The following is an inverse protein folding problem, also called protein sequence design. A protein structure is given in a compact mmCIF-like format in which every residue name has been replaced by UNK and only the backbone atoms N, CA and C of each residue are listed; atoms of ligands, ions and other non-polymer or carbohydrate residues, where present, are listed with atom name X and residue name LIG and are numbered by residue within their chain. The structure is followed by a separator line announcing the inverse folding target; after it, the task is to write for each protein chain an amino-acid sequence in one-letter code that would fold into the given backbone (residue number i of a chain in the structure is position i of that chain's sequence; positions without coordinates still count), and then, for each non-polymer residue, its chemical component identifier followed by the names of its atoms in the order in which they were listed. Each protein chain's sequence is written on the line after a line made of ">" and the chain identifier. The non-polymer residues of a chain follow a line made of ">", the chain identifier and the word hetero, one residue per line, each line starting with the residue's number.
data_IF_101927117929
#
_entry.id   IF_101927117929
#
_cell.length_a   1.000
_cell.length_b   1.000
_cell.length_c   1.000
_cell.angle_alpha   90.00
_cell.angle_beta   90.00
_cell.angle_gamma   90.00
#
_symmetry.space_group_name_H-M   'P 1'
#
loop_
_entity.id
_entity.type
_entity.pdbx_description
1 polymer ?
#
# COMPACT_ATOMS: atom_id res chain seq x y z
N UNK A 1 14.18 -33.58 8.06
CA UNK A 1 13.14 -33.22 7.78
C UNK A 1 12.60 -33.10 9.52
N UNK A 2 12.63 -33.72 10.62
CA UNK A 2 12.43 -33.89 12.10
C UNK A 2 13.32 -32.95 12.69
N UNK A 3 14.91 -32.75 12.38
CA UNK A 3 15.52 -31.53 13.27
C UNK A 3 14.80 -30.19 12.84
N UNK A 4 14.42 -29.89 12.17
CA UNK A 4 13.99 -28.53 11.61
C UNK A 4 12.37 -28.41 12.52
N UNK A 5 12.07 -29.38 13.16
CA UNK A 5 10.19 -29.37 13.31
C UNK A 5 10.63 -29.00 14.72
N UNK A 6 11.46 -29.96 15.38
CA UNK A 6 12.07 -29.31 17.01
C UNK A 6 12.45 -28.10 16.98
N UNK A 7 13.24 -27.69 16.28
CA UNK A 7 13.59 -26.17 16.31
C UNK A 7 12.35 -25.18 16.16
N UNK A 8 11.07 -25.53 15.54
CA UNK A 8 10.18 -24.25 15.62
C UNK A 8 9.51 -24.58 16.82
N UNK A 9 9.32 -25.80 17.34
CA UNK A 9 8.86 -25.79 18.87
C UNK A 9 9.18 -25.59 19.51
N UNK A 10 10.80 -25.18 19.72
CA UNK A 10 11.29 -24.86 20.66
C UNK A 10 11.56 -23.14 21.02
N UNK A 11 10.90 -22.36 19.75
CA UNK A 11 11.10 -21.24 20.02
C UNK A 11 10.12 -20.60 21.23
N UNK A 12 10.13 -19.61 21.65
CA UNK A 12 9.33 -18.84 22.69
C UNK A 12 8.47 -18.00 22.26
N UNK A 13 7.50 -18.40 21.44
CA UNK A 13 6.29 -18.04 20.26
C UNK A 13 4.96 -18.64 21.39
N UNK A 14 4.20 -17.83 20.57
CA UNK A 14 2.35 -18.42 21.05
C UNK A 14 2.49 -19.63 20.00
N UNK A 15 1.41 -20.49 20.15
CA UNK A 15 1.24 -22.08 19.30
C UNK A 15 0.66 -21.68 18.64
N UNK A 16 -0.16 -20.92 17.89
CA UNK A 16 -0.52 -19.84 17.09
C UNK A 16 0.47 -19.62 16.38
N UNK A 17 1.38 -19.24 16.45
CA UNK A 17 3.04 -18.97 15.08
C UNK A 17 3.53 -20.13 14.84
N UNK A 18 3.70 -20.91 15.89
CA UNK A 18 4.21 -22.28 15.93
C UNK A 18 3.59 -23.51 14.64
N UNK A 19 2.04 -23.46 14.82
CA UNK A 19 1.07 -23.87 13.90
C UNK A 19 1.51 -23.11 12.27
N UNK A 20 1.65 -21.44 12.43
CA UNK A 20 1.50 -20.95 11.28
C UNK A 20 3.13 -21.72 10.47
N UNK A 21 4.39 -21.37 11.34
CA UNK A 21 5.49 -21.66 10.86
C UNK A 21 5.45 -23.41 10.31
N UNK A 22 4.83 -24.22 10.71
CA UNK A 22 4.90 -25.42 10.70
C UNK A 22 4.08 -25.52 9.29
N UNK A 23 2.75 -25.21 8.93
CA UNK A 23 2.40 -24.46 7.53
C UNK A 23 3.24 -24.19 6.64
N UNK A 24 3.98 -23.33 6.80
CA UNK A 24 4.72 -22.50 5.80
C UNK A 24 6.24 -23.13 5.45
N UNK A 25 5.88 -24.42 6.43
CA UNK A 25 7.20 -25.24 6.15
C UNK A 25 6.95 -26.74 5.25
N UNK A 26 5.69 -26.88 5.73
CA UNK A 26 4.90 -27.91 4.86
C UNK A 26 5.25 -27.61 3.23
N UNK A 27 4.16 -26.07 3.04
CA UNK A 27 4.27 -25.80 2.27
C UNK A 27 5.70 -25.32 1.43
N UNK A 28 7.00 -25.55 1.73
CA UNK A 28 8.22 -25.52 1.22
C UNK A 28 8.86 -24.14 1.16
N UNK A 29 8.39 -22.97 2.28
CA UNK A 29 8.75 -21.85 2.19
C UNK A 29 10.67 -21.82 2.63
N UNK A 30 11.04 -22.45 2.66
CA UNK A 30 12.83 -22.79 3.20
C UNK A 30 13.13 -22.57 1.17
N UNK A 31 12.67 -22.88 0.58
CA UNK A 31 13.26 -22.81 -0.56
C UNK A 31 12.45 -22.41 -1.81
N UNK A 32 11.28 -21.97 -1.80
CA UNK A 32 10.04 -21.34 -2.48
C UNK A 32 9.91 -19.66 -1.75
N UNK A 33 10.00 -19.16 -3.42
CA UNK A 33 9.20 -17.76 -2.62
C UNK A 33 7.70 -17.82 -2.26
N UNK A 34 7.27 -16.80 -2.05
CA UNK A 34 5.80 -16.51 -1.86
C UNK A 34 4.98 -17.12 -2.98
N UNK A 35 4.98 -16.42 -3.94
CA UNK A 35 4.58 -16.39 -5.31
C UNK A 35 4.69 -18.06 -5.49
N UNK A 36 5.63 -18.81 -5.56
CA UNK A 36 5.93 -20.55 -6.34
C UNK A 36 4.99 -21.19 -5.21
N UNK A 37 4.84 -20.63 -3.37
CA UNK A 37 4.33 -21.46 -2.77
C UNK A 37 2.89 -21.66 -3.25
N UNK A 38 2.44 -20.30 -3.46
CA UNK A 38 0.73 -20.46 -3.81
C UNK A 38 0.69 -21.03 -4.96
N UNK A 39 1.24 -21.64 -6.31
CA UNK A 39 1.44 -22.21 -6.96
C UNK A 39 1.54 -23.86 -6.36
N UNK A 40 2.15 -24.39 -5.11
CA UNK A 40 2.53 -25.19 -5.00
C UNK A 40 1.54 -26.08 -4.79
N UNK A 41 2.02 -27.66 -4.98
CA UNK A 41 0.95 -28.90 -4.56
C UNK A 41 0.55 -28.95 -3.47
N UNK A 42 1.87 -28.62 -2.58
CA UNK A 42 1.21 -28.21 -1.10
C UNK A 42 0.34 -27.81 -0.60
N UNK A 43 0.05 -26.37 -1.55
CA UNK A 43 -0.86 -25.26 -1.38
C UNK A 43 -2.10 -25.81 -1.61
N UNK A 44 -2.20 -26.21 -3.20
CA UNK A 44 -2.92 -26.77 -4.11
C UNK A 44 -4.24 -28.01 -3.05
N UNK A 45 -3.49 -28.96 -2.50
CA UNK A 45 -3.84 -30.21 -1.77
C UNK A 45 -4.46 -29.62 -0.14
N UNK A 46 -3.84 -28.32 0.15
CA UNK A 46 -4.45 -27.75 1.71
C UNK A 46 -5.79 -27.37 1.57
N UNK A 47 -6.20 -27.97 3.19
CA UNK A 47 -8.02 -27.58 3.33
C UNK A 47 -7.90 -26.26 3.46
N UNK A 48 -9.46 -25.53 3.11
CA UNK A 48 -9.71 -24.49 3.04
C UNK A 48 -9.54 -23.70 4.43
N UNK A 49 -9.52 -24.07 5.44
CA UNK A 49 -8.52 -23.94 6.88
C UNK A 49 -7.18 -23.88 6.98
N UNK A 50 -6.46 -24.39 6.63
CA UNK A 50 -4.87 -24.28 6.58
C UNK A 50 -4.62 -23.12 5.51
N UNK A 51 -5.62 -23.04 4.37
CA UNK A 51 -5.50 -21.98 3.63
C UNK A 51 -5.68 -20.38 4.46
N UNK A 52 -7.14 -20.51 4.88
CA UNK A 52 -6.75 -19.36 5.84
C UNK A 52 -6.43 -18.90 6.66
N UNK A 53 -5.53 -20.11 7.35
CA UNK A 53 -4.68 -19.70 8.49
C UNK A 53 -3.21 -18.81 7.86
N UNK A 54 -3.15 -19.33 6.76
CA UNK A 54 -1.98 -18.98 6.01
C UNK A 54 -1.91 -17.22 4.94
N UNK A 55 -3.14 -16.86 4.77
CA UNK A 55 -3.89 -15.68 4.08
C UNK A 55 -4.51 -14.87 4.18
N UNK A 56 -3.78 -14.12 4.76
CA UNK A 56 -5.19 -12.43 4.85
C UNK A 56 -5.85 -12.53 6.38
N UNK A 57 -6.66 -13.13 6.79
CA UNK A 57 -7.88 -13.36 7.95
C UNK A 57 -6.97 -13.88 9.14
N UNK A 58 -5.52 -14.09 9.12
CA UNK A 58 -5.33 -14.70 10.28
C UNK A 58 -4.31 -13.35 11.06
N UNK A 59 -4.32 -12.10 9.79
CA UNK A 59 -3.01 -11.44 9.97
C UNK A 59 -3.74 -10.12 10.05
N UNK A 60 -4.88 -9.94 11.08
CA UNK A 60 -5.30 -8.85 11.53
C UNK A 60 -4.57 -7.43 12.12
N UNK A 61 -3.66 -7.93 12.71
CA UNK A 61 -2.23 -6.53 13.39
C UNK A 61 -1.56 -6.10 11.78
N UNK A 62 -1.28 -7.13 10.97
CA UNK A 62 -1.12 -6.69 9.90
C UNK A 62 -1.20 -5.90 8.71
N UNK A 63 -2.95 -6.79 8.54
CA UNK A 63 -4.26 -5.86 7.97
C UNK A 63 -3.93 -4.35 8.69
N UNK A 64 -4.23 -3.76 9.69
CA UNK A 64 -4.91 -2.96 10.28
C UNK A 64 -2.94 -2.13 10.20
N UNK A 65 -2.19 -2.76 10.96
CA UNK A 65 -1.06 -2.34 11.16
C UNK A 65 -0.34 -1.86 10.31
N UNK A 66 -0.39 -2.01 9.03
CA UNK A 66 0.16 -2.05 7.74
C UNK A 66 1.14 -2.13 8.20
N UNK A 67 2.39 -0.47 6.91
CA UNK A 67 3.51 -1.04 7.24
C UNK A 67 3.83 -1.03 9.02
N UNK A 68 3.95 -0.23 9.62
CA UNK A 68 3.80 -0.09 10.80
C UNK A 68 4.06 -1.25 11.82
N UNK A 69 2.91 -2.49 11.26
CA UNK A 69 3.73 -3.87 11.90
C UNK A 69 4.63 -4.32 11.37
N UNK A 70 5.06 -4.18 10.06
CA UNK A 70 6.67 -4.21 10.19
C UNK A 70 7.57 -3.60 10.64
N UNK A 71 7.21 -2.19 10.97
CA UNK A 71 8.54 -1.41 11.73
C UNK A 71 8.42 -2.46 13.24
N UNK A 72 7.38 -2.74 14.23
CA UNK A 72 7.02 -3.15 15.41
C UNK A 72 8.04 -4.74 15.39
N UNK A 73 7.96 -5.05 14.68
CA UNK A 73 8.54 -6.56 13.91
C UNK A 73 9.63 -6.74 13.73
N UNK A 74 10.34 -5.43 14.08
CA UNK A 74 12.05 -5.10 13.57
C UNK A 74 12.59 -5.64 12.17
N UNK A 75 11.81 -5.68 10.88
CA UNK A 75 11.45 -5.91 10.02
C UNK A 75 11.80 -4.71 9.07
N UNK A 76 12.41 -3.51 9.35
CA UNK A 76 12.53 -2.31 8.95
C UNK A 76 12.88 -2.26 7.58
N UNK A 77 14.01 -2.68 6.97
CA UNK A 77 14.19 -2.43 5.41
C UNK A 77 12.93 -3.09 4.48
N UNK A 78 12.00 -3.82 4.52
CA UNK A 78 10.78 -4.67 4.57
C UNK A 78 9.38 -3.32 4.82
N UNK A 79 9.76 -2.75 5.52
CA UNK A 79 8.48 -2.18 6.31
C UNK A 79 8.88 -0.51 5.66
N UNK A 80 9.84 0.20 5.03
CA UNK A 80 10.15 1.27 4.31
C UNK A 80 9.92 0.65 3.05
N UNK A 81 10.22 0.14 2.26
CA UNK A 81 9.86 -0.41 0.79
C UNK A 81 8.18 -0.79 0.28
N UNK A 82 7.12 -0.80 1.73
CA UNK A 82 6.10 -1.27 2.10
C UNK A 82 5.41 0.14 2.14
N UNK A 83 6.23 1.05 2.49
CA UNK A 83 5.62 2.47 2.43
C UNK A 83 6.21 3.32 1.80
N UNK A 84 6.87 2.98 1.04
CA UNK A 84 7.57 3.93 -0.33
C UNK A 84 6.42 3.35 -1.21
N UNK A 85 5.93 2.16 -1.43
CA UNK A 85 4.74 1.71 -2.20
C UNK A 85 3.51 2.16 -1.82
N UNK A 86 3.19 2.02 -0.95
CA UNK A 86 1.96 2.91 -0.33
C UNK A 86 2.02 4.49 -0.76
N UNK A 87 2.85 5.56 -0.59
CA UNK A 87 3.14 6.51 -0.90
C UNK A 87 2.96 7.11 -2.67
N UNK A 88 3.55 5.98 -3.33
CA UNK A 88 3.03 5.69 -4.78
C UNK A 88 1.88 5.64 -5.37
N UNK A 89 1.25 4.33 -4.51
CA UNK A 89 -0.29 4.69 -4.59
C UNK A 89 -1.25 5.05 -4.36
N UNK A 90 -1.04 5.84 -3.38
CA UNK A 90 -1.57 7.05 -2.62
C UNK A 90 -1.56 8.28 -3.67
N UNK A 91 -0.25 8.65 -4.40
CA UNK A 91 0.01 9.39 -5.37
C UNK A 91 -0.58 9.36 -6.83
N UNK A 92 -0.91 8.35 -6.78
CA UNK A 92 -1.55 7.68 -8.04
C UNK A 92 -3.05 7.34 -7.99
N UNK A 93 -2.88 7.07 -7.35
CA UNK A 93 -4.81 7.65 -6.81
C UNK A 93 -5.32 8.56 -6.82
N UNK A 94 -4.41 9.84 -6.18
CA UNK A 94 -4.94 11.16 -5.52
C UNK A 94 -4.72 12.13 -7.16
N UNK A 95 -3.80 11.27 -7.95
CA UNK A 95 -3.64 12.59 -9.16
C UNK A 95 -5.10 12.11 -10.45
N UNK A 96 -5.14 10.83 -9.83
CA UNK A 96 -6.41 9.89 -10.50
C UNK A 96 -7.71 10.95 -10.33
N UNK A 97 -7.91 11.20 -8.83
CA UNK A 97 -8.87 11.74 -9.00
C UNK A 97 -8.64 13.05 -8.97
N UNK A 98 -7.91 13.64 -9.26
CA UNK A 98 -7.80 15.37 -9.37
C UNK A 98 -8.30 15.30 -11.14
N UNK A 99 -7.46 14.59 -11.85
CA UNK A 99 -8.01 14.50 -13.30
C UNK A 99 -8.61 14.45 -13.60
N UNK A 100 -9.73 13.29 -12.78
CA UNK A 100 -10.69 13.09 -13.28
C UNK A 100 -12.27 13.57 -13.04
N UNK A 101 -11.83 13.99 -11.67
CA UNK A 101 -12.62 14.56 -10.84
C UNK A 101 -13.88 13.41 -10.27
N UNK A 102 -13.24 12.36 -10.28
CA UNK A 102 -14.16 11.02 -9.97
C UNK A 102 -13.51 11.15 -7.90
N UNK A 103 -14.49 10.86 -7.14
CA UNK A 103 -14.46 10.88 -5.62
C UNK A 103 -14.09 9.02 -5.41
N UNK A 104 -12.95 8.57 -4.92
CA UNK A 104 -12.59 7.68 -4.39
C UNK A 104 -12.42 7.71 -3.36
N UNK A 105 -13.30 6.28 -2.12
CA UNK A 105 -13.03 6.12 -1.42
C UNK A 105 -12.30 5.82 -0.63
N UNK A 106 -12.10 6.60 0.48
CA UNK A 106 -10.58 6.11 1.58
C UNK A 106 -10.34 5.46 1.78
N UNK A 107 -11.21 3.99 1.73
CA UNK A 107 -10.49 3.10 1.94
C UNK A 107 -9.46 2.20 0.58
N UNK A 108 -9.96 2.28 -0.33
CA UNK A 108 -9.26 1.97 -1.61
C UNK A 108 -7.47 2.35 -1.46
N UNK A 109 -7.30 4.36 -0.75
CA UNK A 109 -5.92 4.41 -0.67
C UNK A 109 -5.48 3.43 0.73
N UNK A 110 -6.35 2.77 1.63
CA UNK A 110 -5.01 2.41 2.57
C UNK A 110 -5.34 0.31 2.21
N UNK A 111 -6.57 0.20 1.16
CA UNK A 111 -6.10 -1.15 0.54
C UNK A 111 -5.30 -1.74 0.14
N UNK A 112 -3.78 -0.85 -0.25
CA UNK A 112 -3.02 -1.85 -1.30
C UNK A 112 -2.03 -2.02 0.13
N UNK A 113 -1.98 -1.17 0.88
CA UNK A 113 -0.81 -1.34 2.28
C UNK A 113 -1.29 -2.32 2.96
N UNK A 114 -2.76 -2.68 3.56
CA UNK A 114 -3.19 -3.48 4.13
C UNK A 114 -3.53 -5.23 3.87
N UNK A 115 -3.64 -4.98 2.58
CA UNK A 115 -3.52 -6.63 1.58
C UNK A 115 -2.38 -7.02 1.46
N UNK A 116 -0.93 -6.09 0.95
CA UNK A 116 0.27 -6.37 1.46
C UNK A 116 1.01 -7.17 1.91
N UNK A 117 0.39 -6.23 3.45
CA UNK A 117 1.44 -6.84 4.50
C UNK A 117 0.51 -7.74 5.06
N UNK A 118 -0.73 -7.73 5.25
CA UNK A 118 -1.60 -8.90 5.60
C UNK A 118 -1.09 -10.28 4.74
N UNK A 119 -0.67 -10.43 3.78
CA UNK A 119 -0.83 -11.48 2.85
C UNK A 119 0.78 -11.75 2.75
N UNK A 120 1.99 -11.15 3.10
CA UNK A 120 2.92 -11.54 3.53
C UNK A 120 3.99 -11.28 4.33
N UNK A 121 3.34 -11.03 5.82
CA UNK A 121 3.87 -11.39 6.95
C UNK A 121 3.55 -12.31 7.46
N UNK A 122 3.11 -13.18 7.34
CA UNK A 122 3.24 -14.38 8.11
C UNK A 122 4.84 -15.37 7.53
N UNK A 123 5.23 -15.19 5.93
CA UNK A 123 6.38 -15.68 5.70
C UNK A 123 7.39 -14.72 5.60
N UNK A 124 6.89 -13.65 5.49
CA UNK A 124 8.83 -12.06 6.19
C UNK A 124 8.63 -12.69 7.46
N UNK A 125 7.86 -12.83 8.50
CA UNK A 125 8.46 -13.44 9.69
C UNK A 125 9.02 -14.55 9.64
N UNK A 126 8.71 -15.60 8.92
CA UNK A 126 8.97 -17.02 9.03
C UNK A 126 10.88 -16.80 8.35
N UNK A 127 10.70 -16.05 6.87
CA UNK A 127 12.43 -16.13 6.41
C UNK A 127 13.01 -14.94 7.10
N UNK A 128 12.64 -14.05 7.59
CA UNK A 128 13.47 -13.54 9.11
C UNK A 128 13.98 -14.24 10.27
N UNK A 129 12.87 -15.13 10.55
CA UNK A 129 13.47 -16.01 11.96
C UNK A 129 14.22 -17.38 11.61
N UNK A 130 14.21 -17.70 10.75
CA UNK A 130 14.77 -18.85 10.21
C UNK A 130 16.03 -18.78 9.34
N UNK A 131 15.82 -17.96 8.07
CA UNK A 131 17.23 -17.36 6.99
C UNK A 131 17.95 -15.67 7.41
N UNK A 132 17.18 -15.31 8.82
CA UNK A 132 17.79 -13.74 8.81
C UNK A 132 17.56 -12.62 7.47
N UNK A 133 16.46 -13.26 6.60
CA UNK A 133 15.96 -12.64 5.67
C UNK A 133 15.91 -11.05 5.70
N UNK A 134 16.66 -10.19 5.08
CA UNK A 134 16.42 -8.79 5.46
C UNK A 134 15.65 -8.05 4.81
N UNK A 135 15.83 -8.76 2.93
CA UNK A 135 14.55 -8.23 2.22
C UNK A 135 14.24 -9.30 0.85
N UNK A 136 13.30 -9.54 0.19
CA UNK A 136 12.98 -10.46 -0.40
C UNK A 136 13.83 -10.84 -1.61
N UNK A 137 14.12 -11.77 -1.90
CA UNK A 137 15.05 -12.68 -2.87
C UNK A 137 15.03 -11.81 -4.48
N UNK A 138 13.28 -11.58 -4.68
CA UNK A 138 13.42 -11.19 -5.92
C UNK A 138 13.74 -9.98 -6.49
N UNK A 139 14.76 -9.20 -4.83
CA UNK A 139 14.99 -7.99 -5.57
C UNK A 139 16.34 -8.09 -5.49
N UNK A 140 16.67 -7.56 -7.15
CA UNK A 140 18.35 -7.45 -7.44
C UNK A 140 19.16 -7.36 -6.49
N UNK A 141 20.46 -8.61 -5.93
CA UNK A 141 21.62 -8.19 -5.17
C UNK A 141 21.64 -6.52 -4.85
N UNK A 142 21.93 -5.68 -5.75
CA UNK A 142 22.46 -4.62 -5.62
C UNK A 142 21.62 -3.35 -4.90
N UNK A 143 20.28 -3.97 -5.12
CA UNK A 143 19.73 -3.02 -4.26
C UNK A 143 18.53 -3.58 -2.89
N UNK A 144 19.14 -4.95 -2.42
CA UNK A 144 19.23 -5.12 -0.86
C UNK A 144 19.93 -4.82 0.28
N UNK A 145 20.61 -3.51 -0.37
CA UNK A 145 21.54 -2.65 0.79
C UNK A 145 20.33 -1.52 1.85
N UNK A 146 21.13 -1.05 2.62
CA UNK A 146 20.18 0.22 3.07
C UNK A 146 20.18 1.35 2.56
N UNK A 147 21.26 1.74 1.97
CA UNK A 147 21.03 2.82 1.05
C UNK A 147 20.36 2.87 -0.32
N UNK A 148 20.20 1.74 -0.85
CA UNK A 148 18.98 1.73 -1.92
C UNK A 148 17.55 1.75 -1.91
N UNK A 149 16.90 1.15 -0.48
CA UNK A 149 15.87 1.57 0.36
C UNK A 149 15.81 2.81 0.56
N UNK A 150 16.44 3.34 1.25
CA UNK A 150 16.72 4.91 1.68
C UNK A 150 16.33 5.53 0.64
N UNK A 151 17.09 5.73 -0.37
CA UNK A 151 16.52 6.34 -1.87
C UNK A 151 15.91 6.29 -2.50
N UNK A 152 15.34 4.85 -2.42
CA UNK A 152 13.62 4.52 -2.57
C UNK A 152 12.84 5.39 -1.76
N UNK A 153 12.82 5.24 -0.79
CA UNK A 153 11.38 6.27 0.08
C UNK A 153 11.86 7.50 -0.04
N UNK A 154 13.21 8.35 -0.19
CA UNK A 154 13.31 9.54 -0.68
C UNK A 154 12.40 10.05 -1.87
N UNK A 155 12.89 9.27 -3.24
CA UNK A 155 12.30 9.79 -3.89
C UNK A 155 10.58 9.63 -4.25
N UNK A 156 10.17 8.56 -3.17
CA UNK A 156 8.82 8.23 -3.38
C UNK A 156 8.17 9.15 -2.71
N UNK A 157 8.92 10.16 -1.64
CA UNK A 157 8.07 11.46 -0.89
C UNK A 157 8.61 12.43 -1.29
N UNK A 158 9.55 12.41 -2.43
CA UNK A 158 9.34 13.82 -3.26
C UNK A 158 8.73 13.58 -4.21
N UNK A 159 8.19 12.62 -4.46
CA UNK A 159 6.89 12.50 -5.54
C UNK A 159 5.77 12.37 -4.79
N UNK A 160 5.81 12.10 -3.43
CA UNK A 160 4.21 12.11 -3.11
C UNK A 160 3.88 13.75 -2.58
N UNK A 161 4.64 14.03 -2.17
CA UNK A 161 5.17 15.84 -1.80
C UNK A 161 4.62 16.67 -2.70
N UNK A 162 6.08 16.66 -4.24
CA UNK A 162 5.07 16.81 -5.34
C UNK A 162 3.94 17.03 -5.49
N UNK A 163 3.06 16.20 -5.57
CA UNK A 163 2.15 15.48 -6.02
C UNK A 163 0.70 16.42 -5.22
N UNK A 164 0.93 16.69 -3.93
CA UNK A 164 0.31 17.23 -2.73
C UNK A 164 0.57 18.24 -3.27
N UNK A 165 1.78 19.51 -3.34
CA UNK A 165 2.00 20.63 -3.70
C UNK A 165 1.43 20.91 -4.94
N UNK A 166 1.44 20.17 -5.98
CA UNK A 166 0.95 20.94 -7.31
C UNK A 166 -0.46 20.55 -7.51
N UNK A 167 -1.30 19.77 -6.35
CA UNK A 167 -2.39 19.97 -6.18
C UNK A 167 -3.07 21.34 -5.51
N UNK A 168 -2.27 21.50 -4.50
CA UNK A 168 -2.49 22.49 -3.63
C UNK A 168 -2.48 23.87 -4.39
N UNK A 169 -1.59 23.80 -5.29
CA UNK A 169 -1.53 24.91 -6.31
C UNK A 169 -2.03 25.10 -7.22
N UNK A 170 -3.31 24.12 -8.07
CA UNK A 170 -3.79 23.97 -9.10
C UNK A 170 -5.10 23.46 -8.63
N UNK A 171 -5.22 23.94 -7.31
CA UNK A 171 -6.79 23.58 -6.99
C UNK A 171 -7.63 24.94 -6.89
N UNK A 172 -8.42 25.61 -6.87
CA UNK A 172 -9.50 26.52 -6.88
C UNK A 172 -10.52 26.26 -6.49
N UNK A 173 -11.59 27.49 -5.91
CA UNK A 173 -12.71 27.59 -5.70
C UNK A 173 -13.72 28.68 -6.45
N UNK A 174 -14.57 28.50 -6.57
CA UNK A 174 -15.90 29.37 -6.45
C UNK A 174 -15.99 30.05 -5.22
N UNK A 175 -16.17 31.32 -5.12
CA UNK A 175 -16.63 31.89 -4.10
C UNK A 175 -17.76 31.65 -3.09
N UNK A 176 -19.04 30.87 -3.89
CA UNK A 176 -19.83 29.95 -3.28
C UNK A 176 -19.51 28.75 -2.88
N UNK A 177 -18.37 28.30 -3.67
CA UNK A 177 -18.58 26.55 -3.24
C UNK A 177 -16.92 26.72 -1.98
N UNK A 178 -16.65 28.09 -1.51
CA UNK A 178 -15.38 28.08 -0.75
C UNK A 178 -15.97 27.26 0.68
N UNK A 179 -17.05 27.46 0.91
CA UNK A 179 -17.81 26.57 2.34
C UNK A 179 -19.32 25.49 2.27
N UNK A 180 -18.99 25.20 0.73
CA UNK A 180 -19.94 24.62 0.50
C UNK A 180 -19.79 22.62 0.79
N UNK A 181 -20.10 22.09 1.46
CA UNK A 181 -19.60 20.84 2.07
C UNK A 181 -19.92 19.88 0.67
N UNK A 182 -20.69 20.39 0.26
CA UNK A 182 -21.10 19.26 -1.60
C UNK A 182 -20.52 20.30 -2.40
N UNK A 183 -19.45 20.53 -3.02
CA UNK A 183 -18.63 21.45 -3.84
C UNK A 183 -18.27 20.12 -4.96
N UNK A 184 -18.66 20.41 -5.96
CA UNK A 184 -18.11 19.27 -7.12
C UNK A 184 -16.90 19.83 -7.80
N UNK A 185 -16.10 19.08 -7.70
CA UNK A 185 -14.52 19.25 -8.63
C UNK A 185 -14.80 18.99 -9.89
N UNK A 186 -14.45 20.14 -10.88
CA UNK A 186 -14.70 20.75 -11.67
C UNK A 186 -13.29 20.56 -12.65
N UNK A 187 -13.50 19.12 -13.36
CA UNK A 187 -11.75 19.59 -14.28
C UNK A 187 -11.10 20.22 -15.29
N UNK A 188 -10.52 21.39 -15.15
CA UNK A 188 -10.32 22.56 -16.03
C UNK A 188 -8.89 22.17 -16.79
N UNK A 189 -8.52 21.08 -17.30
CA UNK A 189 -7.32 20.84 -17.69
C UNK A 189 -6.46 20.60 -16.90
N UNK A 190 -5.15 21.49 -16.56
CA UNK A 190 -3.96 21.21 -15.62
C UNK A 190 -4.28 22.05 -13.95
N UNK A 191 -5.27 22.54 -14.06
CA UNK A 191 -6.24 22.84 -12.73
C UNK A 191 -7.65 22.32 -12.47
N UNK A 192 -8.00 22.03 -11.16
CA UNK A 192 -8.91 21.56 -10.67
C UNK A 192 -9.80 22.77 -10.07
N UNK A 193 -11.30 23.00 -10.36
CA UNK A 193 -12.34 24.37 -10.13
C UNK A 193 -12.99 23.53 -9.27
N UNK A 194 -13.51 23.85 -7.70
CA UNK A 194 -14.98 23.76 -6.91
C UNK A 194 -15.80 24.57 -7.38
N UNK A 195 -17.04 24.19 -7.76
CA UNK A 195 -17.99 24.83 -7.63
C UNK A 195 -19.54 23.85 -7.14
N UNK A 196 -20.19 24.61 -6.55
CA UNK A 196 -21.41 24.23 -6.61
C UNK A 196 -22.36 23.93 -7.65
N UNK A 197 -22.53 22.33 -7.39
CA UNK A 197 -24.11 21.78 -8.24
C UNK A 197 -24.79 22.76 -8.82
N UNK A 198 -25.31 23.33 -8.59
CA UNK A 198 -26.63 24.84 -9.04
C UNK A 198 -25.23 25.40 -9.94
N UNK A 199 -24.31 26.25 -9.72
CA UNK A 199 -23.46 26.83 -10.70
C UNK A 199 -22.67 25.88 -12.20
N UNK A 200 -22.60 24.91 -11.60
CA UNK A 200 -22.13 23.50 -12.63
C UNK A 200 -23.77 23.49 -13.55
N UNK A 201 -24.72 23.06 -13.04
CA UNK A 201 -26.19 23.31 -14.08
C UNK A 201 -26.50 24.63 -14.65
N UNK A 202 -26.50 25.47 -13.86
CA UNK A 202 -26.82 26.67 -14.84
C UNK A 202 -26.25 27.66 -15.30
N UNK A 203 -24.52 27.20 -15.28
CA UNK A 203 -23.59 27.88 -16.49
C UNK A 203 -22.63 27.30 -17.13
N UNK A 204 -22.84 25.50 -16.27
CA UNK A 204 -21.67 24.67 -17.53
C UNK A 204 -20.29 24.95 -17.33
N UNK A 205 -19.26 23.63 -17.56
CA UNK A 205 -18.04 23.12 -17.32
C UNK A 205 -16.96 24.55 -17.97
N UNK A 206 -17.80 25.04 -19.23
CA UNK A 206 -16.97 25.49 -19.76
C UNK A 206 -16.54 27.07 -19.43
N UNK A 207 -17.99 27.83 -18.70
CA UNK A 207 -17.60 28.94 -18.25
C UNK A 207 -17.14 29.13 -17.33
N UNK A 208 -17.38 27.96 -16.09
CA UNK A 208 -16.64 27.67 -14.82
C UNK A 208 -15.24 27.16 -15.20
N UNK A 209 -14.15 26.92 -15.95
CA UNK A 209 -13.04 26.80 -16.45
C UNK A 209 -12.83 28.23 -17.20
N UNK A 210 -13.57 29.08 -17.73
CA UNK A 210 -12.75 30.11 -18.44
C UNK A 210 -12.55 31.38 -17.13
N UNK A 211 -13.07 31.28 -16.39
CA UNK A 211 -12.68 32.13 -15.18
C UNK A 211 -11.51 32.03 -14.41
N UNK A 212 -11.03 30.60 -14.74
CA UNK A 212 -9.46 30.06 -14.34
C UNK A 212 -8.58 30.97 -15.22
N UNK A 213 -8.98 31.28 -16.73
CA UNK A 213 -7.77 31.87 -17.55
C UNK A 213 -8.15 33.10 -17.39
N UNK A 214 -9.19 33.93 -16.94
CA UNK A 214 -8.72 35.24 -16.76
C UNK A 214 -8.37 35.76 -14.90
N UNK A 215 -8.35 35.02 -14.55
CA UNK A 215 -7.15 34.86 -12.78
C UNK A 215 -5.71 35.10 -13.43
N UNK A 216 -5.76 33.95 -14.25
CA UNK A 216 -3.84 33.43 -14.60
C UNK A 216 -3.81 34.40 -15.43
N UNK A 217 -4.12 35.72 -15.64
CA UNK A 217 -3.24 36.54 -16.40
C UNK A 217 -3.04 37.70 -15.34
N UNK A 218 -3.36 37.57 -14.23
CA UNK A 218 -2.79 38.89 -14.09
C UNK A 218 -0.93 38.55 -13.14
#
# INVERSE_FOLDING_TARGET
>A
MESNMCEIDSLEISDKWKRRFHLLKKFGADELSHAMILKSEAYRQSSFKERLSFSMVSNFPAFFGGFLYYFYKSMHLKGFVILSFSMLWVTALSNIEFFSGVVIPDAVFWALSACLCSQWANYDLYRKTFHDEVLWDWVPVRWRNKSSVMWFLALSVTVWGGSIYYAMTHTYSTYAAYDEPKAVSVPCGSFVMYATQEEVDNYGREVICHQLELEGTL
#
